data_IF_515475115149
#
_entry.id   IF_515475115149
#
_cell.length_a   1.000
_cell.length_b   1.000
_cell.length_c   1.000
_cell.angle_alpha   90.00
_cell.angle_beta   90.00
_cell.angle_gamma   90.00
#
_symmetry.space_group_name_H-M   'P 1'
#
loop_
_entity.id
_entity.type
_entity.pdbx_description
1 polymer ?
#
# COMPACT_ATOMS: atom_id res chain seq x y z
N UNK A 1 19.47 20.52 -7.54
CA UNK A 1 18.75 19.15 -6.89
C UNK A 1 18.68 18.71 -7.91
N UNK A 2 18.91 17.25 -7.85
CA UNK A 2 19.17 16.09 -8.66
C UNK A 2 18.09 16.16 -9.95
N UNK A 3 17.09 16.69 -10.15
CA UNK A 3 16.61 16.86 -11.40
C UNK A 3 15.84 15.55 -11.42
N UNK A 4 15.26 14.04 -10.27
CA UNK A 4 14.86 13.21 -10.46
C UNK A 4 13.01 13.30 -10.68
N UNK A 5 12.58 12.85 -11.52
CA UNK A 5 10.81 12.98 -11.38
C UNK A 5 10.25 11.87 -11.65
N UNK A 6 11.11 10.37 -10.92
CA UNK A 6 10.53 9.11 -10.40
C UNK A 6 11.55 8.04 -9.83
N UNK A 7 10.55 7.88 -8.83
CA UNK A 7 11.63 6.96 -7.95
C UNK A 7 10.83 5.76 -8.09
N UNK A 8 11.60 4.49 -8.29
CA UNK A 8 11.28 2.99 -8.78
C UNK A 8 11.47 2.29 -7.66
N UNK A 9 10.97 1.08 -6.73
CA UNK A 9 11.15 0.72 -5.36
C UNK A 9 11.25 -0.69 -5.94
N UNK A 10 11.73 -1.90 -5.08
CA UNK A 10 12.37 -3.12 -5.60
C UNK A 10 11.24 -3.92 -4.87
N UNK A 11 9.53 -2.64 -3.72
CA UNK A 11 8.61 -3.90 -3.76
C UNK A 11 8.10 -5.24 -4.87
N UNK A 12 7.95 -6.27 -3.63
CA UNK A 12 7.22 -7.33 -4.54
C UNK A 12 5.89 -7.82 -4.10
N UNK A 13 5.64 -8.85 -5.20
CA UNK A 13 3.89 -8.91 -4.49
C UNK A 13 4.18 -10.02 -2.81
N UNK A 14 5.26 -10.14 -2.50
CA UNK A 14 5.13 -10.76 -0.97
C UNK A 14 5.52 -9.57 -0.14
N UNK A 15 5.90 -8.65 -0.50
CA UNK A 15 5.80 -6.93 0.35
C UNK A 15 4.64 -6.61 0.56
N UNK A 16 3.85 -6.60 -0.84
CA UNK A 16 2.53 -6.02 -1.17
C UNK A 16 1.54 -6.52 -0.29
N UNK A 17 1.72 -8.46 -0.10
CA UNK A 17 0.37 -8.81 0.39
C UNK A 17 0.82 -8.79 2.21
N UNK A 18 2.37 -8.57 2.56
CA UNK A 18 2.36 -8.27 3.96
C UNK A 18 1.86 -7.04 3.98
N UNK A 19 1.76 -6.07 3.27
CA UNK A 19 1.40 -4.66 3.67
C UNK A 19 0.07 -5.33 3.70
N UNK A 20 -0.90 -5.54 3.02
CA UNK A 20 -2.06 -5.66 2.78
C UNK A 20 -2.88 -6.25 4.01
N UNK A 21 -2.25 -7.64 4.64
CA UNK A 21 -2.71 -8.13 5.74
C UNK A 21 -2.68 -7.62 7.27
N UNK A 22 -0.80 -7.07 7.10
CA UNK A 22 -0.80 -5.56 8.71
C UNK A 22 -1.59 -4.97 8.22
N UNK A 23 -2.04 -3.93 7.22
CA UNK A 23 -3.43 -3.00 7.49
C UNK A 23 -4.43 -3.53 7.65
N UNK A 24 -4.69 -4.82 7.39
CA UNK A 24 -5.88 -5.18 8.06
C UNK A 24 -6.29 -5.70 9.17
N UNK A 25 -5.08 -6.20 9.91
CA UNK A 25 -4.80 -6.82 10.68
C UNK A 25 -5.00 -5.03 12.07
N UNK A 26 -4.67 -4.17 11.58
CA UNK A 26 -4.32 -3.06 12.56
C UNK A 26 -5.55 -2.32 12.29
N UNK A 27 -6.44 -2.53 11.56
CA UNK A 27 -7.72 -1.64 11.01
C UNK A 27 -7.65 -0.46 10.09
N UNK A 28 -5.99 -0.25 9.45
CA UNK A 28 -5.96 0.65 8.72
C UNK A 28 -6.13 0.62 6.78
N UNK A 29 -7.88 0.58 7.07
CA UNK A 29 -8.04 0.37 5.95
C UNK A 29 -7.85 1.96 4.97
N UNK A 30 -7.79 2.91 5.19
CA UNK A 30 -7.22 3.91 4.22
C UNK A 30 -6.19 4.08 3.29
N UNK A 31 -5.58 3.23 4.26
CA UNK A 31 -4.01 3.06 3.84
C UNK A 31 -4.02 1.97 2.35
N UNK A 32 -4.68 1.38 2.38
CA UNK A 32 -5.04 0.20 1.26
C UNK A 32 -5.03 0.71 -0.03
N UNK A 33 -5.73 1.80 -0.15
CA UNK A 33 -5.68 2.53 -1.96
C UNK A 33 -4.30 3.01 -1.67
N UNK A 34 -3.70 3.74 -1.20
CA UNK A 34 -2.00 3.84 -2.17
C UNK A 34 -0.84 2.59 -1.85
N UNK A 35 -1.50 1.45 -0.77
CA UNK A 35 -0.60 0.56 -0.58
C UNK A 35 -0.63 -0.67 -1.60
N UNK A 36 -1.72 -0.59 -2.21
CA UNK A 36 -2.07 -1.50 -3.60
C UNK A 36 -1.98 -0.61 -4.99
N UNK A 37 -1.44 0.73 -4.66
CA UNK A 37 -1.23 1.41 -6.03
C UNK A 37 0.15 0.93 -6.56
N UNK A 38 0.36 0.31 -8.36
CA UNK A 38 1.65 0.56 -8.52
C UNK A 38 2.60 1.82 -8.82
N UNK A 39 1.47 3.18 -9.28
CA UNK A 39 1.99 4.47 -9.15
C UNK A 39 1.37 5.35 -7.86
N UNK A 40 2.24 5.65 -7.19
CA UNK A 40 1.60 6.45 -6.42
C UNK A 40 2.42 7.99 -6.35
N UNK A 41 1.77 9.31 -5.64
CA UNK A 41 2.03 10.20 -5.84
C UNK A 41 0.73 11.45 -6.71
N UNK A 42 0.18 12.39 -6.03
CA UNK A 42 -0.31 13.33 -7.24
C UNK A 42 0.25 14.17 -8.04
N UNK A 43 -0.62 14.92 -8.58
CA UNK A 43 0.38 15.92 -9.67
C UNK A 43 0.48 17.39 -8.71
N UNK A 44 0.74 17.38 -7.37
CA UNK A 44 1.32 18.05 -5.98
C UNK A 44 2.49 17.71 -5.55
N UNK A 45 3.18 15.75 -6.02
CA UNK A 45 4.11 15.69 -6.36
C UNK A 45 4.85 15.66 -6.84
N UNK A 46 6.14 16.16 -6.70
CA UNK A 46 7.52 16.83 -7.51
C UNK A 46 7.75 15.38 -8.38
N UNK A 47 7.84 13.80 -7.19
CA UNK A 47 8.32 13.35 -7.72
C UNK A 47 7.78 11.93 -7.39
N UNK A 48 7.27 11.17 -8.42
CA UNK A 48 6.49 9.87 -8.55
C UNK A 48 7.24 8.89 -7.82
N UNK A 49 6.31 7.91 -7.02
CA UNK A 49 6.65 6.56 -7.06
C UNK A 49 6.43 5.52 -7.10
N UNK A 50 6.72 4.77 -8.10
CA UNK A 50 6.62 3.61 -8.94
C UNK A 50 6.93 1.44 -7.96
N UNK A 51 5.98 0.56 -8.38
CA UNK A 51 7.07 -0.83 -7.70
C UNK A 51 6.32 -1.72 -8.90
N UNK A 52 7.57 -1.59 -9.96
CA UNK A 52 6.76 -2.63 -10.92
C UNK A 52 7.08 -4.10 -10.60
N UNK A 53 7.46 -4.12 -9.35
CA UNK A 53 7.53 -6.03 -9.50
C UNK A 53 6.46 -6.20 -8.56
N UNK A 54 5.40 -5.35 -9.09
CA UNK A 54 4.28 -5.82 -7.75
C UNK A 54 3.48 -6.97 -7.89
N UNK A 55 3.07 -7.52 -9.08
CA UNK A 55 3.34 -8.66 -9.35
C UNK A 55 3.64 -10.64 -9.28
N UNK A 56 5.25 -9.51 -9.13
CA UNK A 56 6.51 -10.64 -9.32
C UNK A 56 6.25 -11.42 -7.75
N UNK A 57 6.39 -12.58 -7.59
CA UNK A 57 7.12 -13.16 -6.55
C UNK A 57 8.48 -13.26 -5.84
N UNK A 58 8.45 -12.79 -4.77
CA UNK A 58 10.27 -12.93 -3.81
C UNK A 58 11.06 -14.11 -4.67
N UNK A 59 10.22 -15.05 -4.93
CA UNK A 59 11.26 -16.43 -5.34
C UNK A 59 11.55 -16.23 -6.65
N UNK A 60 10.52 -15.79 -7.57
CA UNK A 60 11.12 -15.63 -9.02
C UNK A 60 11.68 -14.67 -9.30
N UNK A 61 12.02 -13.44 -8.50
CA UNK A 61 13.13 -12.69 -8.17
C UNK A 61 14.38 -12.77 -7.84
N UNK A 62 14.05 -13.84 -6.83
CA UNK A 62 15.57 -14.45 -6.15
C UNK A 62 16.13 -15.49 -7.43
N UNK A 63 15.42 -15.91 -7.87
CA UNK A 63 15.71 -16.69 -9.16
C UNK A 63 16.13 -16.52 -10.25
N UNK A 64 15.59 -15.10 -10.42
CA UNK A 64 16.27 -14.39 -12.14
C UNK A 64 17.32 -13.68 -11.21
N UNK A 65 17.59 -13.41 -10.39
CA UNK A 65 18.67 -12.68 -9.57
C UNK A 65 19.78 -13.59 -9.96
N UNK A 66 19.61 -14.79 -9.48
CA UNK A 66 20.78 -16.05 -9.41
C UNK A 66 21.47 -16.68 -10.56
N UNK A 67 20.17 -16.45 -11.51
CA UNK A 67 20.22 -17.11 -12.82
C UNK A 67 20.84 -16.37 -13.95
N UNK A 68 21.12 -14.72 -13.81
CA UNK A 68 21.57 -13.79 -14.09
C UNK A 68 22.79 -13.20 -13.54
N UNK A 69 23.68 -14.09 -12.43
CA UNK A 69 24.46 -13.79 -11.67
C UNK A 69 24.27 -12.32 -11.22
N UNK A 70 23.64 -11.72 -10.65
CA UNK A 70 23.84 -10.45 -10.13
C UNK A 70 24.05 -10.26 -8.84
N UNK A 71 24.86 -9.40 -8.76
CA UNK A 71 25.44 -9.13 -7.07
C UNK A 71 24.45 -8.58 -6.16
N UNK A 72 23.74 -9.14 -5.03
CA UNK A 72 22.68 -8.39 -4.30
C UNK A 72 23.24 -9.59 -2.85
N UNK A 73 22.91 -8.51 -1.66
CA UNK A 73 23.14 -8.56 -0.14
C UNK A 73 21.62 -9.35 0.53
N UNK A 74 21.73 -10.20 0.87
CA UNK A 74 20.81 -11.40 1.43
C UNK A 74 20.76 -10.97 3.09
N UNK A 75 21.64 -9.99 3.65
CA UNK A 75 21.68 -9.72 4.80
C UNK A 75 20.72 -9.30 4.92
N UNK A 76 19.58 -9.39 6.05
CA UNK A 76 18.64 -9.18 7.25
C UNK A 76 18.92 -7.93 7.82
N UNK A 77 18.37 -6.88 8.25
CA UNK A 77 18.41 -5.94 9.24
C UNK A 77 18.19 -6.76 11.11
N UNK A 78 19.39 -6.56 11.66
CA UNK A 78 19.27 -7.29 12.75
C UNK A 78 18.07 -6.74 13.75
N UNK A 79 17.05 -5.69 13.03
CA UNK A 79 16.12 -5.27 13.80
C UNK A 79 14.92 -5.61 13.48
N UNK A 80 15.02 -6.64 12.52
CA UNK A 80 13.69 -6.85 12.13
C UNK A 80 12.97 -8.40 12.33
N UNK A 81 13.74 -9.20 13.54
CA UNK A 81 12.87 -10.10 13.77
C UNK A 81 11.84 -9.82 14.58
N UNK A 82 11.58 -8.86 15.57
CA UNK A 82 10.75 -8.60 16.55
C UNK A 82 9.57 -7.82 16.03
N UNK A 83 9.72 -7.55 14.51
CA UNK A 83 8.67 -6.43 13.68
C UNK A 83 7.35 -7.23 13.66
N UNK A 84 6.56 -6.68 13.73
CA UNK A 84 5.26 -7.11 13.04
C UNK A 84 4.73 -7.79 12.06
N UNK A 85 5.71 -7.00 11.09
CA UNK A 85 5.87 -8.15 9.46
C UNK A 85 6.83 -9.32 9.48
N UNK A 86 7.41 -10.17 10.47
CA UNK A 86 7.53 -11.03 10.66
C UNK A 86 6.30 -12.13 10.69
N UNK A 87 5.77 -11.83 11.29
CA UNK A 87 3.82 -12.29 12.12
C UNK A 87 3.63 -12.42 10.20
N UNK A 88 3.16 -11.21 9.55
CA UNK A 88 2.35 -11.30 8.69
C UNK A 88 3.43 -12.13 7.39
N UNK A 89 4.79 -12.36 7.48
CA UNK A 89 5.41 -13.18 6.42
C UNK A 89 4.91 -14.64 6.43
N UNK A 90 5.14 -14.55 7.78
CA UNK A 90 5.06 -16.41 8.71
C UNK A 90 3.89 -16.92 7.98
N UNK A 91 2.54 -15.97 8.23
CA UNK A 91 0.87 -16.55 7.92
C UNK A 91 1.14 -16.58 7.00
N UNK A 92 1.47 -15.52 5.41
CA UNK A 92 1.33 -15.84 4.27
C UNK A 92 2.22 -16.74 3.53
N UNK A 93 3.34 -17.21 3.87
CA UNK A 93 4.16 -18.24 3.51
C UNK A 93 3.39 -19.78 3.84
N UNK A 94 2.55 -19.72 4.99
CA UNK A 94 2.17 -20.75 5.45
C UNK A 94 0.82 -20.94 4.77
N UNK A 95 -0.11 -20.04 3.80
CA UNK A 95 -0.97 -19.78 3.31
C UNK A 95 -0.42 -20.11 1.70
N UNK A 96 0.53 -19.76 1.62
CA UNK A 96 1.48 -20.13 0.11
C UNK A 96 1.37 -21.69 -0.18
N UNK A 97 2.12 -22.40 1.12
CA UNK A 97 2.48 -24.02 0.98
C UNK A 97 1.63 -24.41 0.57
N UNK A 98 -0.12 -24.06 1.21
CA UNK A 98 -1.17 -24.68 0.77
C UNK A 98 -1.70 -24.57 -0.59
N UNK A 99 -1.66 -23.10 -0.84
CA UNK A 99 -2.48 -22.50 -2.13
C UNK A 99 -1.30 -21.84 -2.76
N UNK A 100 -0.52 -22.12 -4.00
CA UNK A 100 0.73 -21.26 -4.53
C UNK A 100 -0.12 -19.89 -4.95
N UNK A 101 -1.19 -19.72 -5.34
CA UNK A 101 -1.69 -18.08 -5.78
C UNK A 101 -2.08 -17.64 -4.60
N UNK A 102 -1.75 -17.96 -3.33
CA UNK A 102 -2.21 -17.07 -1.76
C UNK A 102 -1.76 -15.48 -2.16
N UNK A 103 -0.49 -15.30 -2.27
CA UNK A 103 0.03 -13.75 -2.23
C UNK A 103 -0.88 -13.05 -3.29
N UNK A 104 -0.91 -14.03 -4.53
CA UNK A 104 -1.49 -12.62 -5.63
C UNK A 104 -3.33 -12.55 -5.43
N UNK A 105 -3.69 -13.89 -4.78
CA UNK A 105 -5.45 -13.69 -3.95
C UNK A 105 -5.29 -12.47 -2.91
N UNK A 106 -4.84 -12.33 -2.52
CA UNK A 106 -4.58 -11.54 -1.37
C UNK A 106 -4.33 -9.57 -1.88
N UNK A 107 -3.47 -10.06 -2.52
CA UNK A 107 -3.31 -8.90 -3.45
C UNK A 107 -4.26 -8.34 -4.00
N UNK A 108 -4.76 -9.12 -4.84
CA UNK A 108 -5.96 -8.74 -5.63
C UNK A 108 -6.97 -8.12 -4.88
N UNK A 109 -7.23 -9.10 -3.38
CA UNK A 109 -8.57 -8.90 -2.49
C UNK A 109 -8.35 -7.31 -2.03
N UNK A 110 -7.44 -6.92 -1.86
CA UNK A 110 -7.08 -5.82 -1.45
C UNK A 110 -7.04 -4.27 -2.58
N UNK A 111 -6.72 -5.10 -3.65
CA UNK A 111 -7.16 -4.24 -4.83
C UNK A 111 -8.79 -4.02 -4.71
N UNK A 112 -9.55 -5.06 -4.15
CA UNK A 112 -11.25 -4.87 -4.95
C UNK A 112 -11.63 -4.31 -2.97
N UNK A 113 -10.48 -4.15 -2.23
CA UNK A 113 -11.05 -3.86 -0.73
C UNK A 113 -11.15 -2.48 -0.72
N UNK A 114 -9.82 -1.82 -1.65
CA UNK A 114 -9.00 -0.60 -1.50
C UNK A 114 -10.28 0.61 -2.57
N UNK A 115 -10.54 -0.48 -3.44
CA UNK A 115 -11.81 0.26 -4.21
C UNK A 115 -12.71 0.78 -3.54
N UNK A 116 -13.19 -0.29 -3.18
CA UNK A 116 -14.54 -0.18 -2.10
C UNK A 116 -14.74 0.63 -0.89
N UNK A 117 -13.36 0.97 0.03
CA UNK A 117 -13.22 1.79 0.88
C UNK A 117 -13.05 3.12 0.09
N UNK A 118 -12.32 3.16 -0.44
CA UNK A 118 -11.72 4.75 -1.59
C UNK A 118 -13.44 5.38 -2.33
N UNK A 119 -14.33 4.51 -2.48
CA UNK A 119 -15.64 5.23 -3.37
C UNK A 119 -16.51 5.17 -2.63
N UNK A 120 -16.56 5.36 -1.16
CA UNK A 120 -16.96 5.80 -0.20
C UNK A 120 -16.92 7.74 0.30
N UNK A 121 -16.29 8.23 -0.47
CA UNK A 121 -16.28 9.51 -0.55
C UNK A 121 -17.01 10.40 -1.13
N UNK A 122 -17.57 9.78 -1.90
CA UNK A 122 -18.95 10.23 -2.86
C UNK A 122 -20.10 10.09 -3.14
N UNK A 123 -20.54 9.41 -1.27
CA UNK A 123 -21.98 9.16 -1.08
C UNK A 123 -22.38 9.81 0.00
N UNK A 124 -22.14 10.84 0.71
CA UNK A 124 -22.53 11.48 1.97
C UNK A 124 -22.85 13.25 0.98
N UNK A 125 -24.32 12.77 0.70
CA UNK A 125 -24.77 13.77 0.03
C UNK A 125 -25.16 15.21 1.16
N UNK A 126 -24.94 15.13 2.23
CA UNK A 126 -25.30 16.05 3.52
C UNK A 126 -24.93 16.93 4.05
N UNK A 127 -23.82 17.93 2.81
CA UNK A 127 -23.79 18.83 3.15
C UNK A 127 -24.25 20.19 2.16
N UNK A 128 -25.32 20.46 2.39
CA UNK A 128 -26.36 21.28 2.08
C UNK A 128 -27.13 22.14 2.67
N UNK A 129 -26.83 22.82 3.67
CA UNK A 129 -27.65 23.50 4.61
C UNK A 129 -26.84 23.74 6.09
N UNK A 130 -26.08 24.80 6.51
CA UNK A 130 -26.61 26.09 6.26
C UNK A 130 -25.00 26.37 6.83
N UNK A 131 -24.71 27.55 5.92
CA UNK A 131 -23.92 28.50 6.26
C UNK A 131 -24.75 29.94 5.77
N UNK A 132 -25.55 29.81 7.06
CA UNK A 132 -25.72 31.43 7.74
C UNK A 132 -24.72 31.48 8.58
N UNK A 133 -24.35 32.61 7.98
CA UNK A 133 -23.34 33.75 8.33
C UNK A 133 -23.92 34.44 9.67
N UNK A 134 -23.24 34.22 11.24
CA UNK A 134 -23.32 35.03 12.23
C UNK A 134 -22.55 36.45 11.86
N UNK A 135 -23.10 37.26 11.71
CA UNK A 135 -22.56 38.73 11.25
C UNK A 135 -23.29 38.93 13.05
N UNK A 136 -22.33 39.57 13.95
CA UNK A 136 -22.82 40.89 15.06
C UNK A 136 -23.21 42.08 14.48
N UNK A 137 -23.88 42.45 15.13
CA UNK A 137 -24.06 44.63 15.33
C UNK A 137 -25.56 44.54 15.54
N UNK A 138 -25.83 45.48 16.69
CA UNK A 138 -26.29 46.01 17.62
C UNK A 138 -27.91 46.19 17.94
N UNK A 139 -28.41 46.08 19.09
CA UNK A 139 -28.77 46.88 19.91
C UNK A 139 -30.72 47.64 19.22
N UNK A 140 -31.72 47.52 20.63
CA UNK A 140 -32.51 48.55 20.97
C UNK A 140 -34.11 48.05 20.08
N UNK A 141 -34.75 47.45 20.75
CA UNK A 141 -35.71 47.62 22.13
C UNK A 141 -35.75 47.41 23.23
#
# INVERSE_FOLDING_TARGET
MLGIKHLVTGHNADDVAETILMNLLRGDLPRLGRSTSIVTGDDTCDVKRSKPLKYSYEKEIVLYAHHKKLDYFSTECIYSPEAFRGTARTLIKNLERVRPSAILDIVRSGEDMARLVMGGHDACACRKSSAARVNEDYEIE
#
